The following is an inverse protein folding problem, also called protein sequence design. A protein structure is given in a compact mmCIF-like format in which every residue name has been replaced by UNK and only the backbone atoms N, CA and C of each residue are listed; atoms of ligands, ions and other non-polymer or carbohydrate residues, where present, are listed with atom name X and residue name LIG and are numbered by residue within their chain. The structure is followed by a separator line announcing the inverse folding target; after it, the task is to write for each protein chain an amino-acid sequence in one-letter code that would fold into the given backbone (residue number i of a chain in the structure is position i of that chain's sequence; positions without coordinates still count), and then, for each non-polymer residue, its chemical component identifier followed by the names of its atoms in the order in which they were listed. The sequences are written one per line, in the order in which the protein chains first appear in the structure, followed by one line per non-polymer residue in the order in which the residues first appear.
data_IF_249890652785
#
_entry.id   IF_249890652785
#
_cell.length_a   1.000
_cell.length_b   1.000
_cell.length_c   1.000
_cell.angle_alpha   90.00
_cell.angle_beta   90.00
_cell.angle_gamma   90.00
#
_symmetry.space_group_name_H-M   'P 1'
#
loop_
_entity.id
_entity.type
_entity.pdbx_description
1 polymer ?
#
# COMPACT_ATOMS: atom_id res chain seq x y z
N UNK A 1 75.48 -29.21 30.06
CA UNK A 1 74.23 -27.91 29.83
C UNK A 1 73.71 -27.69 28.83
N UNK A 2 72.62 -28.47 27.80
CA UNK A 2 72.62 -28.22 26.77
C UNK A 2 72.52 -27.25 26.26
N UNK A 3 73.02 -26.45 25.30
CA UNK A 3 72.33 -25.44 24.63
C UNK A 3 71.54 -25.37 23.41
N UNK A 4 70.82 -26.41 23.34
CA UNK A 4 69.59 -27.31 22.72
C UNK A 4 68.33 -26.83 23.04
N UNK A 5 68.01 -26.32 24.26
CA UNK A 5 67.00 -26.24 24.76
C UNK A 5 66.70 -24.79 24.84
N UNK A 6 67.22 -23.65 24.17
CA UNK A 6 67.38 -22.31 24.64
C UNK A 6 66.92 -21.74 23.21
N UNK A 7 67.09 -22.43 22.04
CA UNK A 7 67.00 -22.18 20.93
C UNK A 7 65.39 -22.75 20.31
N UNK A 8 64.66 -23.71 21.01
CA UNK A 8 63.85 -23.85 19.87
C UNK A 8 61.99 -22.81 20.96
N UNK A 9 62.66 -22.35 22.16
CA UNK A 9 61.51 -21.62 22.65
C UNK A 9 61.78 -19.56 21.98
N UNK A 10 63.33 -19.86 21.52
CA UNK A 10 62.91 -18.04 21.31
C UNK A 10 62.36 -18.22 19.45
N UNK A 11 62.51 -19.38 19.06
CA UNK A 11 61.76 -19.47 17.74
C UNK A 11 60.13 -20.12 17.68
N UNK A 12 60.04 -20.03 18.45
CA UNK A 12 58.26 -20.17 18.98
C UNK A 12 57.77 -18.90 20.34
N UNK A 13 59.16 -17.80 20.56
CA UNK A 13 58.18 -16.72 20.75
C UNK A 13 58.52 -15.76 19.09
N UNK A 14 59.09 -15.66 18.35
CA UNK A 14 59.13 -15.25 17.00
C UNK A 14 58.03 -15.56 16.48
N UNK A 15 57.34 -16.92 16.02
CA UNK A 15 56.61 -17.57 15.28
C UNK A 15 55.02 -16.45 15.71
N UNK A 16 54.80 -16.81 17.33
CA UNK A 16 53.65 -16.19 18.10
C UNK A 16 53.67 -15.00 17.70
N UNK A 17 54.66 -14.14 17.65
CA UNK A 17 55.05 -12.53 17.58
C UNK A 17 54.55 -12.20 15.63
N UNK A 18 54.59 -13.03 14.86
CA UNK A 18 54.69 -13.22 13.54
C UNK A 18 53.19 -13.15 13.31
N UNK A 19 52.81 -14.47 14.11
CA UNK A 19 51.17 -14.99 14.04
C UNK A 19 50.24 -13.51 14.63
N UNK A 20 50.50 -12.96 15.64
CA UNK A 20 49.81 -11.87 16.26
C UNK A 20 49.91 -10.99 15.67
N UNK A 21 50.97 -10.58 14.80
CA UNK A 21 51.06 -9.49 13.63
C UNK A 21 49.90 -9.86 12.54
N UNK A 22 49.95 -11.07 12.02
CA UNK A 22 48.69 -11.13 10.70
C UNK A 22 47.73 -10.99 11.36
N UNK A 23 47.44 -11.73 12.20
CA UNK A 23 46.07 -11.90 12.88
C UNK A 23 45.17 -9.97 13.09
N UNK A 24 46.50 -8.96 13.83
CA UNK A 24 46.24 -7.42 13.79
C UNK A 24 46.00 -7.40 12.63
N UNK A 25 46.83 -7.43 11.21
CA UNK A 25 46.76 -6.67 10.26
C UNK A 25 45.15 -7.40 9.23
N UNK A 26 45.08 -8.66 9.69
CA UNK A 26 43.25 -9.09 9.28
C UNK A 26 42.48 -8.39 9.60
N UNK A 27 42.40 -8.00 11.55
CA UNK A 27 41.42 -7.31 11.67
C UNK A 27 41.79 -6.02 11.38
N UNK A 28 42.29 -5.00 10.88
CA UNK A 28 42.17 -4.12 10.76
C UNK A 28 41.60 -3.80 9.06
N UNK A 29 42.09 -4.57 8.39
CA UNK A 29 41.29 -4.98 7.45
C UNK A 29 39.85 -5.17 6.72
N UNK A 30 39.38 -5.78 8.15
CA UNK A 30 38.30 -6.56 8.20
C UNK A 30 37.21 -5.04 8.53
N UNK A 31 37.90 -4.58 9.60
CA UNK A 31 37.87 -3.15 10.12
C UNK A 31 37.30 -2.23 9.15
N UNK A 32 38.66 -1.70 8.30
CA UNK A 32 38.20 -0.80 7.27
C UNK A 32 37.22 -1.58 6.05
N UNK A 33 37.16 -2.62 5.70
CA UNK A 33 35.89 -2.93 4.91
C UNK A 33 34.47 -2.51 5.41
N UNK A 34 34.11 -2.77 6.72
CA UNK A 34 32.79 -2.83 7.01
C UNK A 34 32.87 -1.10 7.58
N UNK A 35 33.40 -0.42 7.86
CA UNK A 35 33.69 1.48 7.48
C UNK A 35 33.78 1.41 6.22
N UNK A 36 34.22 0.92 5.10
CA UNK A 36 33.66 0.98 3.58
C UNK A 36 32.29 0.89 3.38
N UNK A 37 31.65 -0.38 3.81
CA UNK A 37 30.24 -0.87 3.58
C UNK A 37 29.32 -0.28 4.39
N UNK A 38 30.02 0.67 5.71
CA UNK A 38 28.48 1.60 6.05
C UNK A 38 28.49 2.85 5.91
N UNK A 39 29.84 3.33 5.12
CA UNK A 39 29.37 4.72 4.71
C UNK A 39 28.82 4.46 3.02
N UNK A 40 29.12 3.45 2.45
CA UNK A 40 28.35 3.28 1.77
C UNK A 40 26.98 3.00 1.50
N UNK A 41 26.59 2.16 2.36
CA UNK A 41 25.17 1.81 2.57
C UNK A 41 24.52 3.68 2.92
N UNK A 42 24.97 4.46 3.82
CA UNK A 42 24.65 6.11 4.38
C UNK A 42 24.86 6.74 3.27
N UNK A 43 25.78 6.61 2.34
CA UNK A 43 25.52 7.50 0.94
C UNK A 43 24.32 6.77 -0.12
N UNK A 44 23.68 5.79 0.03
CA UNK A 44 23.01 5.01 -0.81
C UNK A 44 21.40 5.57 0.16
N UNK A 45 21.54 5.68 1.17
CA UNK A 45 20.16 5.69 1.92
C UNK A 45 19.92 7.43 2.05
N UNK A 46 21.23 8.20 2.43
CA UNK A 46 21.12 9.99 1.83
C UNK A 46 20.67 10.09 -0.02
N UNK A 47 21.05 8.91 -0.88
CA UNK A 47 20.62 9.54 -2.03
C UNK A 47 19.21 9.05 -2.16
N UNK A 48 18.71 8.28 -1.71
CA UNK A 48 17.46 8.03 -1.41
C UNK A 48 16.68 8.79 -0.70
N UNK A 49 17.01 9.46 0.42
CA UNK A 49 16.29 10.58 1.31
C UNK A 49 16.11 11.91 0.07
N UNK A 50 17.03 12.01 -0.64
CA UNK A 50 17.40 13.29 -1.70
C UNK A 50 16.28 12.69 -2.68
N UNK A 51 16.30 11.87 -3.20
CA UNK A 51 15.29 11.33 -4.72
C UNK A 51 13.84 11.90 -3.65
N UNK A 52 13.63 10.81 -2.85
CA UNK A 52 11.91 11.57 -2.33
C UNK A 52 12.37 12.52 -1.66
N UNK A 53 12.95 13.39 -1.18
CA UNK A 53 12.57 14.49 -1.06
C UNK A 53 12.59 15.55 -2.21
N UNK A 54 13.00 15.49 -3.70
CA UNK A 54 12.71 16.05 -4.63
C UNK A 54 11.21 15.46 -5.39
N UNK A 55 11.18 13.71 -5.47
CA UNK A 55 9.75 13.77 -5.76
C UNK A 55 8.22 15.06 -4.68
N UNK A 56 8.63 14.94 -3.51
CA UNK A 56 8.19 15.59 -2.38
C UNK A 56 7.86 16.87 -3.19
N UNK A 57 8.93 17.35 -3.38
CA UNK A 57 9.04 18.70 -3.47
C UNK A 57 8.58 18.87 -4.97
N UNK A 58 8.33 18.37 -5.73
CA UNK A 58 7.81 18.10 -7.20
C UNK A 58 6.56 17.79 -6.96
N UNK A 59 6.40 16.87 -6.10
CA UNK A 59 4.63 17.03 -6.00
C UNK A 59 4.07 17.83 -5.12
N UNK A 60 4.52 18.92 -4.56
CA UNK A 60 3.66 20.10 -3.89
C UNK A 60 4.17 21.44 -5.06
N UNK A 61 5.17 20.86 -5.81
CA UNK A 61 5.26 22.22 -7.18
C UNK A 61 4.06 22.08 -8.15
N UNK A 62 3.36 20.97 -8.25
CA UNK A 62 2.16 20.49 -8.86
C UNK A 62 0.56 20.91 -8.45
N UNK A 63 0.87 20.70 -6.83
CA UNK A 63 -0.67 21.50 -5.86
C UNK A 63 -0.80 22.90 -6.54
N UNK A 64 -0.15 23.70 -7.78
CA UNK A 64 -0.69 25.11 -7.69
C UNK A 64 -1.84 25.28 -9.02
N UNK A 65 -1.97 24.10 -9.99
CA UNK A 65 -2.91 24.87 -11.18
C UNK A 65 -4.41 23.58 -11.17
N UNK A 66 -4.37 22.86 -10.43
CA UNK A 66 -5.42 21.72 -10.99
C UNK A 66 -6.61 22.21 -9.54
N UNK A 67 -7.56 22.13 -10.39
CA UNK A 67 -8.70 22.86 -9.69
C UNK A 67 -9.48 21.72 -8.12
N UNK A 68 -9.59 21.58 -7.05
CA UNK A 68 -9.97 21.06 -5.96
C UNK A 68 -11.28 20.01 -6.63
N UNK A 69 -10.85 18.88 -6.40
CA UNK A 69 -12.00 18.09 -6.87
C UNK A 69 -12.79 17.73 -5.48
N UNK A 70 -14.20 18.75 -5.59
CA UNK A 70 -15.25 18.70 -4.04
C UNK A 70 -16.29 17.27 -3.85
N UNK A 71 -16.38 17.17 -5.00
CA UNK A 71 -17.18 15.78 -5.60
C UNK A 71 -17.17 15.29 -6.38
N UNK A 72 -17.41 13.88 -6.63
CA UNK A 72 -17.74 12.47 -7.80
C UNK A 72 -19.06 12.35 -7.98
N UNK A 73 -19.63 12.22 -8.84
CA UNK A 73 -20.56 11.63 -9.36
C UNK A 73 -21.14 9.65 -9.06
N UNK A 74 -21.46 9.54 -8.66
CA UNK A 74 -21.71 8.00 -8.16
C UNK A 74 -21.00 7.22 -9.14
N UNK A 75 -21.60 7.34 -10.37
CA UNK A 75 -21.72 6.59 -11.56
C UNK A 75 -19.85 6.51 -11.83
N UNK A 76 -19.45 7.61 -11.89
CA UNK A 76 -17.69 8.03 -12.24
C UNK A 76 -16.96 7.63 -11.07
N UNK A 77 -17.07 7.22 -9.97
CA UNK A 77 -16.58 6.71 -8.77
C UNK A 77 -16.50 5.49 -8.99
N UNK A 78 -18.14 4.48 -9.69
CA UNK A 78 -18.05 3.30 -9.53
C UNK A 78 -16.63 3.05 -10.83
N UNK A 79 -17.24 3.93 -11.59
CA UNK A 79 -15.94 3.64 -12.92
C UNK A 79 -14.64 3.65 -12.73
N UNK A 80 -14.16 4.48 -11.66
CA UNK A 80 -12.73 4.35 -10.49
C UNK A 80 -12.37 3.14 -10.45
N UNK A 81 -13.79 2.55 -9.38
CA UNK A 81 -13.30 1.37 -9.03
C UNK A 81 -13.40 0.56 -9.37
N UNK A 82 -14.16 0.20 -10.66
CA UNK A 82 -13.63 -0.94 -11.95
C UNK A 82 -12.09 -0.46 -12.25
N UNK A 83 -12.24 0.41 -12.98
CA UNK A 83 -10.39 0.64 -13.41
C UNK A 83 -9.30 0.16 -12.36
N UNK A 84 -9.72 -0.16 -10.78
CA UNK A 84 -8.80 -0.29 -10.19
C UNK A 84 -8.79 -1.77 -9.50
N UNK A 85 -10.10 -2.51 -9.57
CA UNK A 85 -10.24 -4.06 -9.74
C UNK A 85 -9.39 -4.52 -11.41
N UNK A 86 -9.54 -3.55 -12.40
CA UNK A 86 -8.99 -4.11 -13.55
C UNK A 86 -7.74 -3.69 -13.50
N UNK A 87 -6.55 -3.24 -13.05
CA UNK A 87 -5.20 -3.12 -13.32
C UNK A 87 -4.62 -3.48 -13.23
N UNK A 88 -4.26 -5.34 -12.54
CA UNK A 88 -3.58 -5.95 -12.69
C UNK A 88 -3.85 -6.84 -14.61
N UNK A 89 -5.23 -6.88 -14.91
CA UNK A 89 -5.87 -7.32 -15.90
C UNK A 89 -7.11 -8.63 -15.70
N UNK A 90 -6.94 -8.43 -14.15
CA UNK A 90 -8.06 -9.82 -13.60
C UNK A 90 -8.99 -9.37 -12.63
N UNK A 91 -10.21 -9.20 -12.41
CA UNK A 91 -11.29 -8.92 -11.97
C UNK A 91 -11.62 -10.63 -11.24
N UNK A 92 -11.14 -10.71 -10.01
CA UNK A 92 -11.04 -11.46 -8.85
C UNK A 92 -12.96 -11.50 -7.89
N UNK A 93 -13.20 -12.70 -7.84
CA UNK A 93 -14.68 -12.35 -7.38
C UNK A 93 -14.86 -11.74 -5.99
N UNK A 94 -13.90 -11.87 -5.06
CA UNK A 94 -13.43 -10.73 -3.95
C UNK A 94 -13.84 -9.65 -3.99
N UNK A 95 -13.40 -9.04 -4.92
CA UNK A 95 -13.71 -7.89 -5.84
C UNK A 95 -14.97 -7.65 -6.26
N UNK A 96 -15.78 -8.36 -6.86
CA UNK A 96 -16.82 -8.21 -6.91
C UNK A 96 -17.61 -7.97 -5.93
N UNK A 97 -17.79 -9.05 -4.91
CA UNK A 97 -18.88 -9.14 -3.94
C UNK A 97 -18.58 -7.61 -3.28
N UNK A 98 -17.39 -6.90 -3.10
CA UNK A 98 -17.54 -5.95 -2.72
C UNK A 98 -17.80 -4.71 -3.37
N UNK A 99 -17.50 -4.53 -4.70
CA UNK A 99 -18.13 -3.89 -5.62
C UNK A 99 -19.67 -3.77 -5.52
N UNK A 100 -20.12 -4.81 -5.30
CA UNK A 100 -21.60 -5.05 -5.22
C UNK A 100 -22.02 -4.24 -4.21
N UNK A 101 -21.29 -4.72 -3.29
CA UNK A 101 -21.99 -3.93 -1.63
C UNK A 101 -21.78 -2.61 -1.76
N UNK A 102 -20.21 -1.94 -2.24
CA UNK A 102 -20.67 -0.48 -2.72
C UNK A 102 -21.26 0.24 -3.12
N UNK A 103 -21.77 -0.48 -4.40
CA UNK A 103 -22.46 0.35 -5.59
C UNK A 103 -23.84 -0.19 -4.89
N UNK A 104 -24.62 -0.61 -4.39
CA UNK A 104 -25.43 -1.09 -3.80
C UNK A 104 -25.82 0.29 -2.59
N UNK A 105 -24.52 0.13 -1.98
CA UNK A 105 -24.82 1.53 -1.06
C UNK A 105 -24.70 2.53 -1.46
N UNK A 106 -24.09 3.10 -2.71
CA UNK A 106 -23.53 4.59 -3.30
C UNK A 106 -25.28 4.74 -3.70
N UNK A 107 -25.44 3.73 -4.98
CA UNK A 107 -26.85 3.88 -5.93
C UNK A 107 -27.91 2.37 -5.44
N UNK A 108 -29.24 3.22 -5.21
CA UNK A 108 -30.06 2.22 -5.11
C UNK A 108 -30.62 1.34 -6.17
N UNK A 109 -30.16 1.88 -7.74
CA UNK A 109 -30.64 1.66 -8.82
C UNK A 109 -29.41 0.72 -9.36
N UNK A 110 -27.98 0.43 -8.47
CA UNK A 110 -26.88 -0.20 -9.00
C UNK A 110 -27.32 -1.48 -9.73
N UNK A 111 -27.81 -2.27 -9.39
CA UNK A 111 -27.93 -3.94 -9.83
C UNK A 111 -28.42 -3.52 -11.57
N UNK A 112 -29.43 -2.47 -11.63
CA UNK A 112 -29.73 -2.00 -13.17
C UNK A 112 -28.57 -1.48 -13.49
N UNK A 113 -27.56 -0.55 -13.26
CA UNK A 113 -26.88 0.28 -14.31
C UNK A 113 -25.32 -0.09 -14.11
N UNK A 114 -25.13 -1.13 -12.81
CA UNK A 114 -23.94 -2.11 -12.98
C UNK A 114 -23.79 -2.43 -14.31
N UNK A 115 -24.40 -3.50 -14.97
CA UNK A 115 -23.66 -4.14 -16.59
C UNK A 115 -23.59 -2.48 -17.70
N UNK A 116 -23.79 -1.49 -17.61
CA UNK A 116 -23.63 -0.49 -18.57
C UNK A 116 -22.19 0.14 -17.90
N UNK A 117 -21.77 0.32 -16.64
CA UNK A 117 -20.87 0.41 -16.11
C UNK A 117 -19.90 -0.25 -16.51
N UNK A 118 -19.67 -1.17 -16.41
CA UNK A 118 -18.52 -2.66 -16.28
C UNK A 118 -18.09 -2.60 -18.13
N UNK A 119 -19.59 -2.31 -18.97
CA UNK A 119 -19.05 -2.43 -20.41
C UNK A 119 -18.66 -1.13 -20.93
N UNK A 120 -18.96 -0.26 -20.47
CA UNK A 120 -18.20 1.34 -20.82
C UNK A 120 -16.55 1.05 -20.68
N UNK A 121 -16.38 0.55 -19.03
CA UNK A 121 -15.11 0.82 -19.12
C UNK A 121 -14.20 -0.68 -19.28
N UNK A 122 -14.58 -1.74 -20.21
CA UNK A 122 -14.43 -2.87 -20.53
C UNK A 122 -14.06 -2.04 -21.91
N UNK A 123 -15.01 -1.67 -22.74
CA UNK A 123 -14.59 -1.33 -23.88
C UNK A 123 -13.42 -0.26 -24.47
N UNK A 124 -12.84 0.48 -23.42
CA UNK A 124 -11.80 1.01 -23.18
C UNK A 124 -10.68 -0.24 -23.05
N UNK A 125 -10.72 -0.56 -22.17
CA UNK A 125 -9.98 -1.84 -21.98
C UNK A 125 -9.07 -2.96 -22.60
N UNK A 126 -10.08 -3.27 -23.04
CA UNK A 126 -10.17 -4.32 -24.60
C UNK A 126 -9.50 -4.06 -25.69
N UNK A 127 -8.99 -2.92 -25.94
CA UNK A 127 -8.40 -2.04 -27.21
C UNK A 127 -6.97 -2.49 -26.62
N UNK A 128 -6.72 -2.73 -25.77
CA UNK A 128 -5.05 -1.91 -25.29
C UNK A 128 -4.52 -3.40 -24.28
N UNK A 129 -5.18 -4.45 -23.78
CA UNK A 129 -4.99 -5.56 -22.73
C UNK A 129 -3.79 -6.20 -22.75
N UNK A 130 -3.44 -6.10 -24.19
CA UNK A 130 -2.02 -6.77 -24.42
C UNK A 130 -0.80 -5.80 -24.96
N UNK A 131 -1.12 -4.62 -24.62
CA UNK A 131 -0.37 -3.46 -24.63
C UNK A 131 0.78 -2.96 -23.75
N UNK A 132 2.07 -2.50 -24.04
CA UNK A 132 2.62 -1.73 -22.94
C UNK A 132 1.95 -0.21 -22.10
N UNK A 133 0.54 0.19 -23.29
CA UNK A 133 -0.23 1.38 -23.81
C UNK A 133 -1.20 1.03 -21.96
N UNK A 134 -1.35 -0.44 -21.75
CA UNK A 134 -2.50 -0.64 -20.80
C UNK A 134 -2.66 0.06 -19.50
N UNK A 135 -1.36 0.70 -18.55
CA UNK A 135 -1.18 1.04 -17.52
C UNK A 135 -1.81 2.14 -17.94
N UNK A 136 -1.52 3.22 -18.86
CA UNK A 136 -1.57 4.62 -19.24
C UNK A 136 -3.39 4.70 -19.92
N UNK A 137 -3.86 4.00 -20.64
CA UNK A 137 -5.24 4.16 -20.80
C UNK A 137 -6.37 3.51 -18.94
N UNK A 138 -5.90 2.62 -18.40
CA UNK A 138 -6.17 2.74 -16.83
C UNK A 138 -6.42 4.46 -16.40
N UNK A 139 -5.14 5.42 -16.18
CA UNK A 139 -4.32 6.60 -16.46
C UNK A 139 -5.60 7.75 -16.92
N UNK A 140 -5.39 7.37 -18.01
CA UNK A 140 -6.85 8.20 -18.93
C UNK A 140 -8.27 7.93 -18.44
N UNK A 141 -8.78 6.67 -18.42
CA UNK A 141 -9.96 6.11 -17.87
C UNK A 141 -10.79 6.68 -16.37
N UNK A 142 -9.60 7.19 -15.84
CA UNK A 142 -9.82 7.56 -14.38
C UNK A 142 -9.70 9.06 -14.39
N UNK A 143 -8.86 9.82 -15.05
CA UNK A 143 -8.74 11.11 -15.55
C UNK A 143 -10.20 11.75 -15.89
N UNK A 144 -10.44 11.59 -16.80
CA UNK A 144 -12.08 11.08 -17.61
C UNK A 144 -13.46 10.75 -16.74
N UNK A 145 -13.16 10.23 -15.90
CA UNK A 145 -14.02 9.95 -14.54
C UNK A 145 -14.41 10.58 -13.69
N UNK A 146 -12.97 11.51 -13.04
CA UNK A 146 -13.09 12.78 -12.59
C UNK A 146 -13.31 14.12 -13.19
N UNK A 147 -12.56 14.18 -14.61
CA UNK A 147 -13.26 15.45 -14.90
C UNK A 147 -14.41 15.39 -15.59
N UNK A 148 -15.03 14.34 -15.79
CA UNK A 148 -16.94 14.15 -16.70
C UNK A 148 -17.14 14.14 -15.07
N UNK A 149 -17.32 13.97 -13.92
CA UNK A 149 -18.32 14.09 -12.94
C UNK A 149 -19.03 15.57 -13.33
N UNK A 150 -20.04 15.47 -13.99
CA UNK A 150 -21.17 16.39 -14.79
C UNK A 150 -22.10 17.21 -13.20
N UNK A 151 -22.51 18.36 -13.91
CA UNK A 151 -23.48 18.90 -12.95
C UNK A 151 -24.82 18.10 -13.04
N UNK A 152 -24.82 17.40 -13.77
CA UNK A 152 -26.26 16.12 -14.31
C UNK A 152 -26.74 15.18 -13.69
N UNK A 153 -25.28 15.19 -12.68
CA UNK A 153 -25.62 14.03 -12.04
C UNK A 153 -26.59 14.15 -10.58
N UNK A 154 -27.59 12.74 -10.29
CA UNK A 154 -27.95 12.69 -9.24
C UNK A 154 -27.85 12.98 -8.09
N UNK A 155 -26.39 11.93 -7.97
CA UNK A 155 -25.38 11.49 -6.81
C UNK A 155 -24.25 11.59 -6.79
N UNK A 156 -23.64 12.05 -5.83
CA UNK A 156 -22.85 12.62 -5.42
C UNK A 156 -21.52 12.31 -4.13
N UNK A 157 -20.81 11.47 -4.00
CA UNK A 157 -19.75 10.89 -3.16
C UNK A 157 -18.58 12.06 -2.62
N UNK A 158 -17.68 11.93 -1.69
CA UNK A 158 -16.75 12.98 -1.45
C UNK A 158 -15.08 11.97 -2.16
N UNK A 159 -14.17 13.15 -2.57
CA UNK A 159 -12.88 12.10 -2.71
C UNK A 159 -12.32 11.25 -1.58
N UNK A 160 -12.60 11.74 -0.44
CA UNK A 160 -12.17 10.84 0.62
C UNK A 160 -12.89 9.05 0.62
N UNK A 161 -14.49 9.05 0.39
CA UNK A 161 -15.23 8.39 0.60
C UNK A 161 -14.65 7.35 -0.33
N UNK A 162 -14.28 8.17 -1.80
CA UNK A 162 -13.82 7.44 -2.97
C UNK A 162 -12.35 6.46 -2.44
N UNK A 163 -11.67 7.32 -2.04
CA UNK A 163 -10.36 6.67 -1.42
C UNK A 163 -10.61 5.55 -0.37
N UNK A 164 -11.68 5.53 0.58
CA UNK A 164 -11.93 4.28 1.51
C UNK A 164 -12.32 3.34 0.59
N UNK A 165 -13.32 3.31 -0.12
CA UNK A 165 -13.87 2.24 -1.35
C UNK A 165 -13.08 1.67 -2.03
N UNK A 166 -12.17 2.44 -2.53
CA UNK A 166 -10.63 2.28 -3.43
C UNK A 166 -9.79 1.40 -2.07
N UNK A 167 -9.60 1.30 -1.48
CA UNK A 167 -9.06 0.99 -0.44
C UNK A 167 -9.49 -0.33 -0.05
N UNK A 168 -10.80 -0.83 0.55
CA UNK A 168 -11.83 -1.83 0.97
C UNK A 168 -11.51 -2.53 -0.66
N UNK A 169 -11.18 -2.09 -1.82
CA UNK A 169 -11.67 -2.88 -2.96
C UNK A 169 -9.97 -3.80 -2.70
N UNK A 170 -8.82 -2.93 -2.78
CA UNK A 170 -7.87 -3.19 -3.11
C UNK A 170 -7.15 -4.54 -1.48
N UNK A 171 -7.88 -4.22 -0.61
CA UNK A 171 -7.04 -4.89 0.23
C UNK A 171 -8.37 -6.64 0.64
N UNK A 172 -9.34 -6.69 -0.41
CA UNK A 172 -10.42 -7.69 -0.60
C UNK A 172 -9.70 -9.29 -0.74
N UNK A 173 -8.61 -9.02 -1.75
CA UNK A 173 -8.10 -10.25 -1.74
C UNK A 173 -6.84 -10.92 -1.22
N UNK A 174 -6.51 -10.20 -0.31
CA UNK A 174 -4.74 -9.86 0.19
C UNK A 174 -3.80 -9.89 -0.77
N UNK A 175 -4.05 -9.60 -1.87
CA UNK A 175 -3.38 -9.50 -3.01
C UNK A 175 -2.47 -8.17 -3.26
N UNK A 176 -3.04 -7.15 -2.55
CA UNK A 176 -2.69 -5.76 -2.93
C UNK A 176 -1.56 -5.67 -4.11
N UNK A 177 -1.29 -5.75 -5.25
CA UNK A 177 -0.37 -5.73 -6.41
C UNK A 177 0.70 -4.45 -6.33
N UNK A 178 1.58 -4.38 -7.13
CA UNK A 178 2.01 -3.18 -7.55
C UNK A 178 1.29 -2.08 -8.43
N UNK A 179 1.04 -2.95 -9.25
CA UNK A 179 -0.29 -2.09 -10.31
C UNK A 179 -1.40 -1.28 -9.30
N UNK A 180 -1.61 -1.72 -8.79
CA UNK A 180 -3.26 -1.25 -8.15
C UNK A 180 -3.09 -0.40 -7.31
N UNK A 181 -1.83 -0.80 -6.63
CA UNK A 181 -0.96 0.26 -5.85
C UNK A 181 -0.54 1.74 -6.12
N UNK A 182 0.37 1.64 -7.66
CA UNK A 182 0.25 2.68 -8.55
C UNK A 182 -0.47 3.52 -9.04
N UNK A 183 -1.40 2.60 -9.29
CA UNK A 183 -2.98 3.30 -9.86
C UNK A 183 -3.78 4.08 -8.45
N UNK A 184 -3.61 3.39 -7.30
CA UNK A 184 -4.61 4.08 -6.40
C UNK A 184 -3.62 5.47 -5.95
N UNK A 185 -2.39 4.99 -5.80
CA UNK A 185 -1.71 6.47 -5.43
C UNK A 185 -1.30 7.21 -6.34
N UNK A 186 -2.28 7.09 -8.02
CA UNK A 186 -2.16 8.24 -8.83
C UNK A 186 -3.72 8.88 -8.31
N UNK A 187 -4.59 8.19 -8.39
CA UNK A 187 -5.58 8.67 -8.34
C UNK A 187 -5.92 9.15 -6.74
N UNK A 188 -5.46 9.10 -5.64
CA UNK A 188 -5.01 10.19 -4.52
C UNK A 188 -4.90 10.91 -4.77
N UNK A 189 -3.41 11.58 -5.67
CA UNK A 189 -2.75 12.88 -5.63
C UNK A 189 -4.06 13.50 -6.77
N UNK A 190 -4.37 13.01 -7.72
CA UNK A 190 -5.59 13.53 -8.41
C UNK A 190 -6.63 14.60 -7.68
N UNK A 191 -7.17 13.59 -6.33
CA UNK A 191 -7.98 13.60 -5.74
C UNK A 191 -7.85 14.65 -4.56
N UNK A 192 -6.36 15.18 -4.65
CA UNK A 192 -5.77 15.59 -3.71
C UNK A 192 -5.62 15.70 -2.32
N UNK A 193 -5.84 14.37 -1.92
CA UNK A 193 -5.99 13.80 -0.88
C UNK A 193 -4.70 14.34 0.13
N UNK A 194 -4.50 14.28 1.43
CA UNK A 194 -3.53 14.54 2.18
C UNK A 194 -3.28 13.38 2.32
N UNK A 195 -1.55 13.31 2.49
CA UNK A 195 -0.75 11.94 2.42
C UNK A 195 -1.11 11.57 3.84
N UNK A 196 -1.39 12.14 4.68
CA UNK A 196 -1.44 11.57 6.27
C UNK A 196 -3.11 11.07 6.30
N UNK A 197 -3.90 11.60 5.88
CA UNK A 197 -5.33 11.11 6.13
C UNK A 197 -5.25 9.69 4.73
N UNK A 198 -4.81 9.46 3.86
CA UNK A 198 -4.79 8.40 3.23
C UNK A 198 -3.95 7.38 3.86
N UNK A 199 -2.99 7.80 5.14
CA UNK A 199 -2.13 6.77 5.67
C UNK A 199 -3.23 6.30 6.72
N UNK A 200 -3.90 7.28 7.23
CA UNK A 200 -4.88 6.67 8.07
C UNK A 200 -5.46 5.86 7.91
N UNK A 201 -6.39 6.46 6.35
CA UNK A 201 -7.35 5.14 6.26
C UNK A 201 -6.80 3.59 5.90
N UNK A 202 -5.57 3.82 5.08
CA UNK A 202 -4.66 2.31 5.06
C UNK A 202 -4.46 1.57 6.16
N UNK A 203 -3.88 2.37 6.95
CA UNK A 203 -3.65 1.79 8.37
C UNK A 203 -4.89 1.20 9.28
N UNK A 204 -6.16 2.23 8.80
CA UNK A 204 -7.69 1.69 9.62
C UNK A 204 -7.97 0.53 9.12
N UNK A 205 -8.03 0.25 7.44
CA UNK A 205 -8.88 -0.75 6.54
C UNK A 205 -7.73 -1.93 7.25
N UNK A 206 -6.00 -1.99 7.65
CA UNK A 206 -5.46 -2.97 7.47
C UNK A 206 -5.49 -3.76 9.14
N UNK A 207 -6.05 -2.86 10.04
CA UNK A 207 -6.32 -2.89 11.63
C UNK A 207 -7.74 -3.74 11.56
N UNK A 208 -8.14 -3.16 10.80
CA UNK A 208 -10.16 -4.12 10.41
C UNK A 208 -9.77 -5.66 10.32
N UNK A 209 -9.02 -5.92 8.95
CA UNK A 209 -8.55 -6.70 8.39
C UNK A 209 -7.91 -8.19 9.33
N UNK A 210 -7.20 -7.29 10.25
CA UNK A 210 -6.66 -8.34 11.32
C UNK A 210 -7.56 -8.47 12.07
N UNK A 211 -8.49 -7.87 12.68
CA UNK A 211 -9.42 -7.64 13.63
C UNK A 211 -10.28 -9.10 13.14
N UNK A 212 -11.12 -9.34 11.65
CA UNK A 212 -11.64 -10.20 11.53
C UNK A 212 -11.41 -11.69 11.20
N UNK A 213 -9.64 -11.59 11.28
CA UNK A 213 -9.15 -12.72 10.78
C UNK A 213 -8.66 -13.02 12.09
N UNK A 214 -8.60 -12.17 13.08
CA UNK A 214 -8.92 -12.77 14.55
C UNK A 214 -9.73 -13.72 14.40
N UNK A 215 -11.22 -13.10 14.60
CA UNK A 215 -12.31 -12.72 15.04
C UNK A 215 -13.10 -14.63 14.13
N UNK A 216 -12.40 -14.29 12.50
CA UNK A 216 -12.65 -15.94 12.32
C UNK A 216 -11.76 -16.73 12.68
N UNK A 217 -10.64 -16.89 13.23
CA UNK A 217 -9.57 -17.49 13.95
C UNK A 217 -9.91 -18.21 14.93
N UNK A 218 -10.81 -17.51 15.74
CA UNK A 218 -11.18 -17.62 17.20
C UNK A 218 -12.80 -18.59 17.08
N UNK A 219 -13.48 -18.27 16.12
CA UNK A 219 -14.79 -19.02 15.66
C UNK A 219 -14.41 -20.21 15.29
N UNK A 220 -13.25 -20.68 14.57
CA UNK A 220 -12.54 -22.23 14.04
C UNK A 220 -12.37 -22.75 15.72
N UNK A 221 -12.23 -22.06 17.17
CA UNK A 221 -11.22 -22.99 17.60
C UNK A 221 -12.75 -24.10 18.15
N UNK A 222 -12.18 -24.74 19.02
CA UNK A 222 -12.65 -26.33 19.72
C UNK A 222 -12.96 -25.63 21.31
N UNK A 223 -12.89 -24.15 21.46
CA UNK A 223 -13.06 -23.59 23.01
C UNK A 223 -14.44 -23.51 22.91
N UNK A 224 -14.93 -23.69 24.10
CA UNK A 224 -16.56 -23.26 24.50
C UNK A 224 -16.84 -21.81 23.76
N UNK A 225 -18.05 -21.93 23.57
CA UNK A 225 -18.44 -20.50 23.28
C UNK A 225 -18.43 -19.33 24.46
N UNK A 226 -18.80 -19.43 25.59
CA UNK A 226 -19.08 -18.75 26.89
C UNK A 226 -17.37 -18.12 27.17
N UNK A 227 -16.44 -19.03 26.40
CA UNK A 227 -15.04 -18.96 27.05
C UNK A 227 -14.39 -17.60 25.84
N UNK A 228 -14.86 -17.56 24.53
CA UNK A 228 -14.60 -16.88 23.74
C UNK A 228 -15.25 -15.50 23.10
N UNK A 229 -17.03 -15.60 23.69
CA UNK A 229 -17.47 -14.52 23.41
C UNK A 229 -17.13 -12.84 23.84
N UNK A 230 -16.34 -13.35 25.17
CA UNK A 230 -16.42 -11.80 25.73
C UNK A 230 -15.07 -11.72 24.82
N UNK A 231 -14.32 -11.89 24.59
CA UNK A 231 -13.29 -11.53 23.36
C UNK A 231 -13.59 -11.19 21.72
N UNK A 232 -14.58 -11.72 21.47
CA UNK A 232 -15.52 -11.79 19.88
C UNK A 232 -16.12 -10.36 20.46
N UNK A 233 -16.50 -9.90 21.61
CA UNK A 233 -17.33 -8.64 21.16
C UNK A 233 -16.53 -7.68 21.93
N UNK A 234 -15.10 -7.92 22.42
CA UNK A 234 -14.09 -6.61 22.61
C UNK A 234 -13.87 -6.37 20.89
N UNK A 235 -13.14 -7.37 20.47
CA UNK A 235 -12.69 -7.11 19.22
C UNK A 235 -14.06 -6.56 18.24
N UNK A 236 -15.36 -6.76 18.55
CA UNK A 236 -16.20 -6.26 17.60
C UNK A 236 -16.28 -4.81 17.61
N UNK A 237 -16.59 -4.32 19.32
CA UNK A 237 -16.57 -2.78 19.65
C UNK A 237 -14.96 -2.17 18.95
N UNK A 238 -14.17 -2.54 19.47
CA UNK A 238 -12.97 -2.18 18.90
C UNK A 238 -13.02 -1.93 17.19
N UNK A 239 -13.30 -2.82 16.40
CA UNK A 239 -13.79 -2.52 14.78
C UNK A 239 -14.95 -1.56 14.73
N UNK A 240 -16.10 -1.53 15.78
CA UNK A 240 -16.99 -0.44 15.45
C UNK A 240 -16.37 0.99 15.87
N UNK A 241 -15.46 1.23 16.61
CA UNK A 241 -14.59 2.25 16.72
C UNK A 241 -14.05 3.02 16.02
N UNK A 242 -12.97 2.13 15.28
CA UNK A 242 -11.99 2.23 14.15
C UNK A 242 -13.21 3.01 12.69
N UNK A 243 -14.29 2.36 12.23
CA UNK A 243 -15.54 2.97 11.58
C UNK A 243 -15.93 4.08 11.56
N UNK A 244 -16.26 4.35 12.90
CA UNK A 244 -16.59 5.38 13.53
C UNK A 244 -15.60 6.39 13.30
N UNK A 245 -14.35 6.03 13.69
CA UNK A 245 -13.00 7.23 13.54
C UNK A 245 -12.85 7.93 11.99
N UNK A 246 -13.04 6.47 11.26
CA UNK A 246 -12.99 7.04 9.47
C UNK A 246 -13.94 7.66 8.83
N UNK A 247 -14.93 7.30 9.48
CA UNK A 247 -16.52 7.96 9.31
C UNK A 247 -16.30 9.69 9.32
N UNK A 248 -15.42 10.00 10.70
CA UNK A 248 -15.05 11.28 10.81
C UNK A 248 -14.08 11.94 10.19
N UNK A 249 -13.44 11.22 9.75
CA UNK A 249 -12.26 11.67 8.90
C UNK A 249 -12.70 11.45 7.31
N UNK A 250 -13.57 10.67 7.08
CA UNK A 250 -14.23 11.16 5.52
C UNK A 250 -15.21 12.25 5.51
N UNK A 251 -15.81 12.59 6.33
CA UNK A 251 -17.03 13.67 6.70
C UNK A 251 -16.35 15.05 6.77
N UNK A 252 -15.06 15.20 7.19
CA UNK A 252 -14.44 16.38 7.76
C UNK A 252 -13.53 16.74 6.51
#
# INVERSE_FOLDING_TARGET
MDKKKIGAGFAGALQKAADATKAAKLAVQDMAADAKQSREKKKADAQKAAAAKKLIAAAESEKGTAPEVKSIATRNALQIIYYLMAADGTVYHSEEEKFDAIGAALDPNFADSKPAIIKDCQAQLEKVIDSEDYYDVLQDGVEDAIQSSNETADTFITPKLLVWDLLTIAYSDESYDETERKLLKYIVRKLQIDKAVFLEMESSILTILDIEKEIAWIKTTDRPYLTIEARINELTKRQAAIFDSVKDLITL
#
